data_IF_721080780607
#
_entry.id   IF_721080780607
#
_cell.length_a   1.000
_cell.length_b   1.000
_cell.length_c   1.000
_cell.angle_alpha   90.00
_cell.angle_beta   90.00
_cell.angle_gamma   90.00
#
_symmetry.space_group_name_H-M   'P 1'
#
loop_
_entity.id
_entity.type
_entity.pdbx_description
1 polymer ?
#
# COMPACT_ATOMS: atom_id res chain seq x y z
N UNK A 1 -7.62 2.42 0.21
CA UNK A 1 -7.53 3.46 -1.10
C UNK A 1 -6.61 4.58 -0.69
N UNK A 2 -7.43 5.51 0.37
CA UNK A 2 -6.78 6.41 0.99
C UNK A 2 -5.32 6.03 1.47
N UNK A 3 -4.81 5.62 1.95
CA UNK A 3 -3.67 5.11 2.72
C UNK A 3 -2.64 4.66 1.23
N UNK A 4 -3.14 4.70 0.58
CA UNK A 4 -2.87 4.57 -0.99
C UNK A 4 -1.91 5.83 -1.78
N UNK A 5 -2.54 6.57 -1.80
CA UNK A 5 -2.62 8.11 -1.89
C UNK A 5 -1.69 8.47 -1.04
N UNK A 6 -1.78 8.56 0.39
CA UNK A 6 -0.83 9.05 1.34
C UNK A 6 0.31 8.49 1.12
N UNK A 7 0.57 7.09 0.47
CA UNK A 7 1.90 6.64 0.08
C UNK A 7 2.68 6.89 -1.12
N UNK A 8 1.96 7.93 -1.32
CA UNK A 8 2.43 8.46 -2.95
C UNK A 8 3.44 9.64 -1.89
N UNK A 9 2.71 10.15 -1.18
CA UNK A 9 3.61 11.46 -0.47
C UNK A 9 4.13 10.51 0.71
N UNK A 10 4.27 10.03 1.36
CA UNK A 10 5.05 8.90 2.36
C UNK A 10 5.43 7.95 2.17
N UNK A 11 6.69 7.55 1.25
CA UNK A 11 6.75 6.40 0.42
C UNK A 11 7.58 5.44 2.07
N UNK A 12 7.36 5.72 3.24
CA UNK A 12 7.75 5.46 4.15
C UNK A 12 6.56 4.35 5.05
N UNK A 13 6.81 2.96 5.23
CA UNK A 13 5.80 2.14 6.07
C UNK A 13 5.55 2.93 7.49
N UNK A 14 6.52 2.85 8.22
CA UNK A 14 6.61 3.16 9.05
C UNK A 14 6.75 4.46 9.47
N UNK A 15 6.24 5.14 8.83
CA UNK A 15 6.40 6.63 8.71
C UNK A 15 4.75 7.21 8.60
N UNK A 16 4.50 6.27 7.86
CA UNK A 16 2.53 6.55 7.67
C UNK A 16 2.04 5.78 8.39
N UNK A 17 2.81 4.67 8.90
CA UNK A 17 1.74 3.97 9.83
C UNK A 17 2.14 5.10 11.19
N UNK A 18 3.00 5.41 11.91
CA UNK A 18 2.34 6.88 12.82
C UNK A 18 1.91 7.63 12.83
N UNK A 19 1.17 8.01 11.52
CA UNK A 19 0.71 9.68 10.99
C UNK A 19 -0.82 8.70 11.03
N UNK A 20 -1.23 7.56 10.78
CA UNK A 20 -2.53 6.94 9.93
C UNK A 20 -2.84 5.94 11.28
N UNK A 21 -2.22 5.48 11.87
CA UNK A 21 -2.66 4.43 12.86
C UNK A 21 -3.80 5.00 13.78
N UNK A 22 -3.14 6.15 14.30
CA UNK A 22 -4.06 6.91 15.36
C UNK A 22 -5.24 6.91 15.44
N UNK A 23 -5.93 7.52 13.56
CA UNK A 23 -6.79 7.46 13.53
C UNK A 23 -7.64 6.15 12.77
N UNK A 24 -6.97 5.43 11.82
CA UNK A 24 -7.72 4.12 11.57
C UNK A 24 -7.64 3.19 12.35
N UNK A 25 -7.18 3.28 13.16
CA UNK A 25 -7.59 1.49 14.30
C UNK A 25 -8.48 2.03 14.80
N UNK A 26 -9.22 2.90 15.53
CA UNK A 26 -10.24 3.50 16.20
C UNK A 26 -11.53 3.42 15.40
N UNK A 27 -11.02 4.04 13.92
CA UNK A 27 -12.15 4.05 13.32
C UNK A 27 -12.47 2.55 12.84
N UNK A 28 -11.87 1.46 12.48
CA UNK A 28 -12.23 0.22 12.16
C UNK A 28 -13.09 -0.58 13.16
N UNK A 29 -12.30 -0.02 14.51
CA UNK A 29 -13.19 -0.77 15.86
C UNK A 29 -14.78 0.06 15.95
N UNK A 30 -15.32 1.29 15.74
CA UNK A 30 -16.15 2.12 15.89
C UNK A 30 -17.13 1.01 14.60
N UNK A 31 -16.79 0.70 13.64
CA UNK A 31 -17.36 -0.23 12.57
C UNK A 31 -17.35 -1.49 12.75
N UNK A 32 -16.96 -2.10 14.01
CA UNK A 32 -17.39 -3.32 14.17
C UNK A 32 -15.85 -4.39 13.64
N UNK A 33 -15.00 -3.97 13.00
CA UNK A 33 -14.34 -4.70 12.61
C UNK A 33 -13.15 -4.89 13.00
N UNK A 34 -12.15 -5.84 12.65
CA UNK A 34 -10.94 -6.26 13.02
C UNK A 34 -9.89 -5.12 13.11
N UNK A 35 -9.47 -4.65 14.05
CA UNK A 35 -8.37 -3.71 14.08
C UNK A 35 -6.78 -3.42 13.38
N UNK A 36 -6.59 -5.12 13.12
CA UNK A 36 -5.43 -5.30 12.50
C UNK A 36 -5.60 -5.56 11.30
N UNK A 37 -6.91 -5.28 10.68
CA UNK A 37 -7.10 -5.01 9.45
C UNK A 37 -6.59 -3.25 8.89
N UNK A 38 -6.68 -3.14 9.43
CA UNK A 38 -6.07 -1.44 8.88
C UNK A 38 -4.80 -1.65 9.15
N UNK A 39 -4.01 -2.24 9.59
CA UNK A 39 -2.23 -2.65 9.50
C UNK A 39 -2.09 -3.09 8.17
N UNK A 40 -3.08 -4.10 8.27
CA UNK A 40 -3.14 -4.75 7.00
C UNK A 40 -3.68 -3.90 5.39
N UNK A 41 -4.68 -3.23 5.60
CA UNK A 41 -4.53 -2.47 4.64
C UNK A 41 -3.28 -1.52 4.17
N UNK A 42 -2.57 -0.81 5.54
CA UNK A 42 -1.41 -0.35 5.23
C UNK A 42 -0.52 -0.64 4.18
N UNK A 43 -0.25 -1.89 4.80
CA UNK A 43 1.18 -2.67 4.10
C UNK A 43 0.51 -2.82 2.93
N UNK A 44 -0.65 -3.25 2.61
CA UNK A 44 -0.69 -4.13 1.06
C UNK A 44 -0.99 -2.39 0.22
N UNK A 45 -1.76 -1.31 0.85
CA UNK A 45 -1.54 0.30 0.03
C UNK A 45 -0.23 0.45 -0.22
N UNK A 46 0.90 0.38 0.79
CA UNK A 46 1.97 1.16 0.75
C UNK A 46 3.05 0.67 -0.17
N UNK A 47 2.75 -1.11 0.02
CA UNK A 47 3.54 -1.40 -1.08
C UNK A 47 3.58 -1.42 -2.39
N UNK A 48 2.24 -1.79 -2.69
CA UNK A 48 1.13 -1.46 -4.36
C UNK A 48 1.56 -0.56 -4.78
N UNK A 49 2.03 0.63 -4.01
CA UNK A 49 2.19 2.17 -4.72
C UNK A 49 3.92 2.73 -4.96
N UNK A 50 4.33 1.76 -3.87
CA UNK A 50 6.04 1.93 -3.88
C UNK A 50 5.62 1.28 -5.43
N UNK A 51 5.50 0.39 -5.39
CA UNK A 51 6.27 -0.47 -7.12
C UNK A 51 6.39 0.60 -8.15
N UNK A 52 4.88 1.73 -7.87
CA UNK A 52 4.41 2.44 -8.88
C UNK A 52 4.78 3.77 -9.19
N UNK A 53 5.51 4.21 -7.64
CA UNK A 53 5.64 5.71 -7.43
C UNK A 53 7.11 5.94 -7.90
N UNK A 54 7.62 7.32 -8.31
CA UNK A 54 8.65 7.67 -8.73
C UNK A 54 9.70 8.32 -7.48
N UNK A 55 9.16 8.27 -6.22
CA UNK A 55 9.58 8.97 -5.69
C UNK A 55 10.17 7.78 -4.38
N UNK A 56 9.48 6.70 -5.02
CA UNK A 56 9.72 5.44 -4.06
C UNK A 56 11.42 4.89 -4.34
N UNK A 57 12.31 5.71 -3.06
CA UNK A 57 13.42 4.79 -3.53
C UNK A 57 13.90 3.56 -4.18
N UNK A 58 13.59 2.89 -3.33
CA UNK A 58 13.68 1.38 -3.67
C UNK A 58 13.53 0.88 -5.40
N UNK A 59 12.44 1.40 -5.57
CA UNK A 59 11.88 1.27 -7.08
C UNK A 59 12.87 1.79 -7.74
N UNK A 60 13.02 3.23 -7.63
CA UNK A 60 13.89 4.05 -8.73
C UNK A 60 15.33 3.13 -8.75
N UNK A 61 15.70 2.73 -7.48
CA UNK A 61 17.59 2.38 -7.02
C UNK A 61 17.53 0.69 -7.87
N UNK A 62 16.41 0.02 -7.92
CA UNK A 62 16.74 -1.48 -8.96
C UNK A 62 16.07 -0.91 -10.19
N UNK A 63 15.30 0.39 -10.51
CA UNK A 63 15.32 0.37 -12.05
C UNK A 63 17.10 1.14 -12.58
N UNK A 64 17.49 1.34 -11.85
CA UNK A 64 18.98 2.12 -12.22
C UNK A 64 19.78 1.06 -12.35
N UNK A 65 19.75 -0.19 -11.44
CA UNK A 65 20.46 -1.40 -11.22
C UNK A 65 20.10 -2.23 -12.98
N UNK A 66 19.13 -2.26 -12.75
CA UNK A 66 18.57 -2.70 -13.83
C UNK A 66 18.60 -1.91 -15.46
N UNK A 67 19.42 -0.76 -15.31
CA UNK A 67 19.66 0.23 -16.57
C UNK A 67 17.51 0.02 -17.59
N UNK A 68 16.76 0.10 -16.52
CA UNK A 68 15.54 0.22 -17.35
C UNK A 68 15.23 1.66 -16.96
N UNK A 69 14.35 2.24 -18.36
CA UNK A 69 13.66 3.84 -17.69
C UNK A 69 11.99 3.38 -17.30
N UNK A 70 11.91 4.42 -16.46
CA UNK A 70 10.79 4.42 -15.43
C UNK A 70 9.31 4.48 -16.18
N UNK A 71 9.22 4.71 -17.69
CA UNK A 71 8.61 4.61 -18.74
C UNK A 71 7.84 3.21 -19.42
N UNK A 72 9.25 2.44 -18.96
CA UNK A 72 8.99 1.34 -19.75
C UNK A 72 8.69 -0.12 -18.09
N UNK A 73 9.44 0.47 -17.31
CA UNK A 73 8.68 -0.64 -16.39
C UNK A 73 7.63 -0.17 -15.67
N UNK A 74 7.07 1.42 -15.88
CA UNK A 74 5.70 1.13 -16.03
C UNK A 74 4.51 0.15 -17.04
N UNK A 75 4.84 0.53 -17.74
CA UNK A 75 3.95 -0.24 -19.23
C UNK A 75 4.29 -1.66 -19.27
N UNK A 76 4.93 -2.10 -18.16
CA UNK A 76 5.53 -3.85 -18.03
C UNK A 76 4.45 -4.14 -16.78
N UNK A 77 4.55 -3.20 -15.66
CA UNK A 77 4.03 -3.11 -14.10
C UNK A 77 2.78 -3.60 -13.72
N UNK A 78 2.02 -2.20 -14.67
CA UNK A 78 0.68 -1.83 -14.82
C UNK A 78 -0.49 -3.40 -14.24
N UNK A 79 -0.28 -3.81 -15.27
CA UNK A 79 -1.34 -5.39 -15.32
C UNK A 79 -0.92 -5.92 -13.83
N UNK A 80 0.51 -5.70 -13.36
CA UNK A 80 0.67 -6.45 -11.64
C UNK A 80 0.09 -5.43 -10.47
N UNK A 81 0.39 -4.01 -11.08
CA UNK A 81 -0.04 -3.47 -10.35
C UNK A 81 -1.69 -3.25 -9.82
N UNK A 82 -2.64 -3.71 -11.45
CA UNK A 82 -4.22 -3.21 -10.96
C UNK A 82 -4.27 -4.79 -10.10
N UNK A 83 -3.38 -6.24 -10.72
CA UNK A 83 -3.67 -7.21 -9.92
C UNK A 83 -3.55 -7.42 -8.38
N UNK A 84 -2.40 -6.09 -8.06
CA UNK A 84 -2.00 -5.75 -6.34
C UNK A 84 -3.50 -5.40 -5.92
N UNK A 85 -3.94 -4.39 -6.66
CA UNK A 85 -4.82 -3.73 -5.93
C UNK A 85 -6.08 -4.52 -5.90
N UNK A 86 -6.37 -5.26 -6.39
CA UNK A 86 -7.49 -5.84 -6.11
C UNK A 86 -7.16 -6.79 -5.01
N UNK A 87 -6.14 -7.67 -5.46
CA UNK A 87 -5.60 -8.40 -4.41
C UNK A 87 -5.77 -8.22 -3.22
N UNK A 88 -5.27 -7.04 -2.86
CA UNK A 88 -5.02 -6.49 -1.70
C UNK A 88 -6.38 -5.77 -1.00
N UNK A 89 -7.61 -5.29 -1.94
CA UNK A 89 -8.70 -4.79 -1.40
C UNK A 89 -9.41 -6.49 -0.98
N UNK A 90 -8.91 -7.88 -1.35
CA UNK A 90 -10.18 -8.80 -0.99
C UNK A 90 -9.15 -9.29 0.20
N UNK A 91 -8.00 -9.76 0.26
CA UNK A 91 -7.30 -9.63 1.65
C UNK A 91 -7.46 -8.66 2.96
N UNK A 92 -7.55 -7.21 2.67
CA UNK A 92 -8.04 -6.44 3.62
C UNK A 92 -9.22 -6.98 4.26
N UNK A 93 -10.51 -6.66 3.20
CA UNK A 93 -11.96 -6.90 3.23
C UNK A 93 -11.82 -8.60 4.32
N UNK A 94 -11.33 -9.39 4.03
CA UNK A 94 -11.02 -10.88 4.45
C UNK A 94 -10.73 -10.52 5.98
N UNK A 95 -9.58 -9.75 6.23
CA UNK A 95 -8.70 -9.37 7.46
C UNK A 95 -9.83 -8.57 8.24
N UNK A 96 -10.04 -7.39 7.99
CA UNK A 96 -11.67 -6.92 8.70
C UNK A 96 -12.88 -8.02 9.09
N UNK A 97 -13.05 -8.86 8.57
CA UNK A 97 -13.98 -10.04 9.10
C UNK A 97 -13.92 -11.25 9.56
N UNK A 98 -12.72 -11.12 10.21
CA UNK A 98 -11.81 -12.51 10.91
C UNK A 98 -12.11 -11.73 12.43
N UNK A 99 -12.43 -12.74 13.46
CA UNK A 99 -12.93 -12.49 14.71
C UNK A 99 -11.45 -12.27 14.90
N UNK A 100 -11.12 -10.96 16.31
CA UNK A 100 -9.71 -10.32 16.81
C UNK A 100 -10.03 -11.37 18.13
#
# INVERSE_FOLDING_TARGET
IVLGLLSLLVPSSSGLAALTMPVMGPLTELMGLNPEAAVTALQFANQTINTISPVAGMTVAGLAVAKISFGQWWKTIWKFFIFMVVFGLIVTAISGMLPV
#
